data_IF_839519218360
#
_entry.id   IF_839519218360
#
_cell.length_a   1.000
_cell.length_b   1.000
_cell.length_c   1.000
_cell.angle_alpha   90.00
_cell.angle_beta   90.00
_cell.angle_gamma   90.00
#
_symmetry.space_group_name_H-M   'P 1'
#
loop_
_entity.id
_entity.type
_entity.pdbx_description
1 polymer ?
#
# COMPACT_ATOMS: atom_id res chain seq x y z
N UNK A 1 -5.84 6.54 10.25
CA UNK A 1 -5.55 6.62 8.56
C UNK A 1 -4.33 6.60 8.51
N UNK A 2 -3.91 5.38 8.09
CA UNK A 2 -2.32 5.61 7.62
C UNK A 2 -2.44 5.31 6.00
N UNK A 3 -1.49 6.61 6.13
CA UNK A 3 -1.03 6.73 4.35
C UNK A 3 -2.35 7.40 3.54
N UNK A 4 -3.21 8.06 4.34
CA UNK A 4 -4.19 8.66 3.84
C UNK A 4 -4.75 7.50 2.97
N UNK A 5 -4.50 6.27 3.31
CA UNK A 5 -5.88 5.43 3.26
C UNK A 5 -6.86 5.04 4.53
N UNK A 6 -8.35 4.94 3.81
CA UNK A 6 -8.68 4.20 5.03
C UNK A 6 -8.67 2.50 5.52
N UNK A 7 -9.21 2.70 6.73
CA UNK A 7 -8.58 1.13 6.93
C UNK A 7 -9.44 -0.01 6.30
N UNK A 8 -10.14 -0.08 5.64
CA UNK A 8 -10.79 -0.95 4.60
C UNK A 8 -10.14 -0.97 3.29
N UNK A 9 -9.81 0.27 3.01
CA UNK A 9 -8.68 0.04 1.71
C UNK A 9 -7.48 -0.39 2.04
N UNK A 10 -7.05 -0.79 3.14
CA UNK A 10 -5.26 -0.63 3.60
C UNK A 10 -5.50 -2.83 3.38
N UNK A 11 -7.38 -3.06 4.21
CA UNK A 11 -7.09 -4.02 4.64
C UNK A 11 -7.31 -5.32 3.24
N UNK A 12 -8.19 -4.69 2.30
CA UNK A 12 -8.20 -5.03 1.12
C UNK A 12 -7.17 -4.79 0.43
N UNK A 13 -6.26 -4.21 0.27
CA UNK A 13 -4.63 -4.24 -0.40
C UNK A 13 -4.04 -5.32 0.31
N UNK A 14 -3.49 -5.45 1.50
CA UNK A 14 -3.40 -6.62 2.82
C UNK A 14 -4.02 -7.89 1.99
N UNK A 15 -5.42 -8.46 2.28
CA UNK A 15 -5.86 -9.57 1.73
C UNK A 15 -5.39 -9.92 0.17
N UNK A 16 -4.99 -8.99 -0.58
CA UNK A 16 -4.46 -9.17 -2.45
C UNK A 16 -3.23 -9.93 -1.87
N UNK A 17 -2.25 -8.82 -1.42
CA UNK A 17 -0.87 -9.32 -1.01
C UNK A 17 -0.44 -10.99 -0.31
N UNK A 18 -1.53 -11.34 1.17
CA UNK A 18 -1.99 -12.51 1.80
C UNK A 18 -1.45 -13.89 0.76
N UNK A 19 -2.08 -13.80 -0.92
CA UNK A 19 -2.79 -14.76 -1.75
C UNK A 19 -1.18 -14.97 -2.47
N UNK A 20 -0.44 -14.14 -1.87
CA UNK A 20 1.26 -14.79 -2.75
C UNK A 20 2.10 -14.48 -1.88
N UNK A 21 2.26 -15.96 -1.60
CA UNK A 21 3.50 -16.52 -0.47
C UNK A 21 4.65 -15.73 -1.02
N UNK A 22 5.24 -15.25 -1.95
CA UNK A 22 6.43 -15.00 -2.42
C UNK A 22 6.80 -13.68 -2.13
N UNK A 23 5.60 -12.73 -1.88
CA UNK A 23 5.63 -11.12 -1.56
C UNK A 23 6.01 -11.31 -0.01
N UNK A 24 7.16 -11.27 0.63
CA UNK A 24 7.76 -10.92 1.99
C UNK A 24 6.80 -9.56 2.39
N UNK A 25 7.47 -8.76 1.70
CA UNK A 25 7.47 -7.52 2.37
C UNK A 25 6.86 -6.25 1.50
N UNK A 26 5.71 -5.46 1.61
CA UNK A 26 5.03 -4.05 0.67
C UNK A 26 5.41 -2.99 1.38
N UNK A 27 5.97 -2.00 0.42
CA UNK A 27 6.92 -0.91 0.98
C UNK A 27 5.95 0.01 0.15
N UNK A 28 5.44 1.02 1.12
CA UNK A 28 4.92 2.02 0.33
C UNK A 28 5.53 3.48 -0.22
N UNK A 29 5.63 3.86 -0.96
CA UNK A 29 6.39 5.44 -1.61
C UNK A 29 5.12 6.17 -2.01
N UNK A 30 5.69 7.13 -3.00
CA UNK A 30 5.19 8.55 -3.38
C UNK A 30 4.19 9.52 -2.40
N UNK A 31 3.46 9.99 -2.81
CA UNK A 31 2.77 11.38 -1.90
C UNK A 31 2.44 10.73 -0.67
N UNK A 32 2.08 9.72 -0.69
CA UNK A 32 0.78 9.03 -0.14
C UNK A 32 2.00 8.41 1.58
N UNK A 33 2.95 8.21 1.08
CA UNK A 33 4.76 8.01 2.22
C UNK A 33 4.72 9.19 2.78
N UNK A 34 4.71 10.17 1.78
CA UNK A 34 5.38 11.52 2.63
C UNK A 34 4.16 12.28 3.23
N UNK A 35 3.35 11.91 3.08
CA UNK A 35 1.90 12.93 3.62
C UNK A 35 1.44 14.08 2.69
N UNK A 36 1.90 13.99 1.50
CA UNK A 36 1.87 14.74 0.93
C UNK A 36 0.60 14.94 -0.66
N UNK A 37 0.08 13.47 -0.29
CA UNK A 37 -1.29 13.29 -1.34
C UNK A 37 -2.45 13.93 -1.34
N UNK A 38 -2.60 13.71 -2.34
CA UNK A 38 -4.75 14.56 -2.50
C UNK A 38 -5.74 13.50 -2.84
N UNK A 39 -6.52 14.14 -3.03
CA UNK A 39 -7.91 12.80 -3.19
C UNK A 39 -7.28 12.72 -5.17
N UNK A 40 -7.84 11.43 -4.96
CA UNK A 40 -7.30 11.06 -6.38
C UNK A 40 -6.13 10.74 -6.85
N UNK A 41 -4.88 10.72 -5.76
CA UNK A 41 -3.83 10.46 -5.97
C UNK A 41 -3.16 8.91 -6.03
N UNK A 42 -2.72 8.83 -6.45
CA UNK A 42 -1.87 7.20 -6.63
C UNK A 42 -1.28 6.27 -5.54
N UNK A 43 -1.40 4.83 -5.87
CA UNK A 43 -0.80 4.47 -4.55
C UNK A 43 0.63 3.69 -5.38
N UNK A 44 1.77 4.46 -4.78
CA UNK A 44 2.78 3.66 -5.20
C UNK A 44 3.76 2.97 -4.39
N UNK A 45 3.68 1.32 -5.10
CA UNK A 45 3.65 0.36 -4.09
C UNK A 45 5.31 -0.53 -4.64
N UNK A 46 6.25 -0.98 -4.06
CA UNK A 46 7.18 -1.96 -4.13
C UNK A 46 6.98 -3.26 -3.42
N UNK A 47 6.56 -4.39 -4.18
CA UNK A 47 7.20 -5.59 -3.87
C UNK A 47 8.17 -6.12 -3.99
N UNK A 48 8.56 -6.87 -2.34
CA UNK A 48 9.79 -7.59 -2.20
C UNK A 48 9.60 -8.86 -2.04
N UNK A 49 10.35 -9.95 -2.20
CA UNK A 49 9.97 -11.22 -2.39
C UNK A 49 11.19 -12.19 -3.09
N UNK A 50 10.89 -13.02 -2.84
CA UNK A 50 11.87 -14.14 -3.33
C UNK A 50 11.82 -14.64 -4.77
#
# INVERSE_FOLDING_TARGET
>A
MKFGLSETTISLLCSVFENYPEIEEVIIYGSRAKGNYREGSDIDITLKGT
#
